data_IF_350969085176
#
_entry.id   IF_350969085176
#
_cell.length_a   1.000
_cell.length_b   1.000
_cell.length_c   1.000
_cell.angle_alpha   90.00
_cell.angle_beta   90.00
_cell.angle_gamma   90.00
#
_symmetry.space_group_name_H-M   'P 1'
#
loop_
_entity.id
_entity.type
_entity.pdbx_description
1 polymer ?
#
# COMPACT_ATOMS: atom_id res chain seq x y z
N UNK A 1 -13.85 9.21 -4.30
CA UNK A 1 -14.87 8.21 -4.88
C UNK A 1 -15.23 7.81 -6.65
N UNK A 2 -15.18 6.55 -7.18
CA UNK A 2 -16.13 6.50 -8.35
C UNK A 2 -17.49 6.20 -8.62
N UNK A 3 -18.62 6.46 -8.71
CA UNK A 3 -19.80 5.99 -8.68
C UNK A 3 -20.64 5.59 -7.58
N UNK A 4 -19.78 6.82 -6.22
CA UNK A 4 -20.32 6.39 -4.80
C UNK A 4 -19.54 5.29 -4.07
N UNK A 5 -18.34 4.70 -5.09
CA UNK A 5 -17.63 3.15 -4.52
C UNK A 5 -16.26 4.32 -4.20
N UNK A 6 -16.13 3.41 -2.48
CA UNK A 6 -14.57 3.64 -2.59
C UNK A 6 -13.34 2.98 -3.05
N UNK A 7 -12.46 3.47 -3.41
CA UNK A 7 -11.22 2.69 -4.39
C UNK A 7 -10.13 3.07 -3.14
N UNK A 8 -9.72 1.78 -2.97
CA UNK A 8 -8.52 1.61 -1.80
C UNK A 8 -7.34 1.19 -2.52
N UNK A 9 -6.33 1.76 -2.99
CA UNK A 9 -5.32 0.45 -3.13
C UNK A 9 -4.17 -0.05 -2.18
N UNK A 10 -3.97 -1.00 -2.24
CA UNK A 10 -2.59 -1.90 -1.48
C UNK A 10 -1.37 -2.16 -2.16
N UNK A 11 -0.23 -1.62 -1.32
CA UNK A 11 0.82 -2.19 -1.55
C UNK A 11 1.48 -2.68 -1.09
N UNK A 12 1.63 -4.17 -1.06
CA UNK A 12 2.49 -5.40 -0.52
C UNK A 12 3.94 -4.83 -0.70
N UNK A 13 4.92 -4.34 0.10
CA UNK A 13 6.24 -3.88 0.00
C UNK A 13 7.22 -4.73 0.85
N UNK A 14 8.57 -5.33 0.15
CA UNK A 14 9.27 -5.64 0.91
C UNK A 14 10.80 -5.33 -0.26
N UNK A 15 11.55 -4.58 0.62
CA UNK A 15 12.78 -3.56 -0.04
C UNK A 15 12.72 -3.03 -1.37
N UNK A 16 11.86 -2.19 -1.25
CA UNK A 16 11.02 -1.08 -2.34
C UNK A 16 11.17 0.69 -2.35
N UNK A 17 12.27 0.61 -1.14
CA UNK A 17 12.74 2.01 -1.05
C UNK A 17 12.90 2.33 -2.62
N UNK A 18 13.69 2.05 -3.20
CA UNK A 18 13.87 2.82 -4.41
C UNK A 18 12.76 2.65 -5.82
N UNK A 19 11.64 2.55 -5.52
CA UNK A 19 10.21 2.48 -6.78
C UNK A 19 9.12 2.96 -5.42
N UNK A 20 9.05 2.52 -4.62
CA UNK A 20 8.00 3.04 -3.83
C UNK A 20 7.39 4.24 -3.96
N UNK A 21 7.97 5.79 -3.45
CA UNK A 21 7.46 6.91 -3.84
C UNK A 21 7.25 7.05 -5.47
N UNK A 22 7.88 6.51 -6.48
CA UNK A 22 7.51 6.67 -8.27
C UNK A 22 5.85 6.01 -8.45
N UNK A 23 5.94 4.64 -7.59
CA UNK A 23 4.44 3.73 -7.43
C UNK A 23 3.39 4.72 -7.02
N UNK A 24 3.66 5.12 -5.88
CA UNK A 24 2.47 5.81 -5.05
C UNK A 24 2.29 7.22 -5.81
N UNK A 25 2.79 7.73 -6.26
CA UNK A 25 2.67 9.73 -7.00
C UNK A 25 1.94 9.18 -8.32
N UNK A 26 2.59 7.63 -9.17
CA UNK A 26 1.70 7.50 -10.06
C UNK A 26 0.20 6.63 -9.76
N UNK A 27 0.30 6.19 -9.19
CA UNK A 27 -1.27 5.73 -8.29
C UNK A 27 -2.13 6.99 -8.27
N UNK A 28 -1.43 7.71 -7.22
CA UNK A 28 -2.07 9.05 -7.28
C UNK A 28 -2.54 9.79 -8.40
N UNK A 29 -1.70 9.93 -8.96
CA UNK A 29 -2.04 10.91 -10.24
C UNK A 29 -3.01 10.38 -11.19
N UNK A 30 -3.52 8.96 -10.86
CA UNK A 30 -4.83 8.46 -11.53
C UNK A 30 -6.26 9.40 -11.19
N UNK A 31 -6.02 10.40 -9.85
CA UNK A 31 -7.42 11.06 -9.32
C UNK A 31 -8.66 10.62 -9.04
N UNK A 32 -8.20 9.26 -9.04
CA UNK A 32 -9.28 8.15 -8.50
C UNK A 32 -9.31 7.35 -7.10
N UNK A 33 -8.53 7.44 -6.94
CA UNK A 33 -8.04 6.81 -5.29
C UNK A 33 -8.18 7.29 -4.14
N UNK A 34 -9.06 6.75 -3.59
CA UNK A 34 -9.28 7.56 -2.13
C UNK A 34 -8.45 7.06 -0.68
N UNK A 35 -7.67 6.16 -1.11
CA UNK A 35 -6.66 5.94 -0.05
C UNK A 35 -5.63 4.72 -0.99
N UNK A 36 -4.11 5.02 0.20
CA UNK A 36 -3.40 4.11 -0.39
C UNK A 36 -3.39 3.69 1.02
N UNK A 37 -3.07 1.79 0.93
CA UNK A 37 -2.72 1.09 2.19
C UNK A 37 -1.08 0.97 1.71
N UNK A 38 0.06 0.86 2.56
CA UNK A 38 1.43 0.19 2.15
C UNK A 38 1.30 -0.79 3.48
N UNK A 39 2.09 -1.98 3.29
CA UNK A 39 2.41 -3.19 4.21
C UNK A 39 3.39 -3.70 3.43
N UNK A 40 4.65 -3.13 4.26
CA UNK A 40 5.66 -3.44 4.48
C UNK A 40 6.04 -4.35 4.99
N UNK A 41 6.76 -5.75 4.86
CA UNK A 41 6.92 -6.84 5.19
C UNK A 41 8.23 -6.97 5.98
N UNK A 42 8.07 -5.86 6.68
CA UNK A 42 9.67 -6.22 7.76
C UNK A 42 11.14 -5.98 6.56
N UNK A 43 11.02 -4.95 5.69
CA UNK A 43 11.86 -4.55 5.17
C UNK A 43 13.27 -4.30 5.47
N UNK A 44 14.56 -4.77 5.12
CA UNK A 44 15.96 -4.12 5.70
C UNK A 44 16.41 -2.76 5.35
N UNK A 45 15.51 -2.13 4.42
CA UNK A 45 16.36 -1.18 3.19
C UNK A 45 15.22 0.29 4.33
N UNK A 46 15.61 1.28 3.22
CA UNK A 46 14.55 2.74 3.80
C UNK A 46 12.85 2.39 3.35
N UNK A 47 12.52 1.69 3.15
CA UNK A 47 11.04 1.47 2.48
C UNK A 47 9.88 1.75 3.63
N UNK A 48 9.94 1.33 4.84
CA UNK A 48 8.89 1.36 5.87
C UNK A 48 9.35 2.99 6.10
N UNK A 49 10.76 3.65 6.28
CA UNK A 49 10.85 5.06 6.17
C UNK A 49 10.19 6.00 5.69
N UNK A 50 10.06 5.77 3.70
CA UNK A 50 10.10 6.32 2.70
C UNK A 50 8.13 5.94 2.78
N UNK A 51 7.85 5.01 3.22
CA UNK A 51 5.84 4.84 3.00
C UNK A 51 5.72 5.88 4.06
N UNK A 52 6.02 5.91 5.03
CA UNK A 52 5.63 6.92 6.26
C UNK A 52 5.72 7.98 5.85
N UNK A 53 6.49 9.11 4.98
CA UNK A 53 6.44 9.93 4.74
C UNK A 53 5.77 10.34 3.04
N UNK A 54 4.88 9.07 2.88
CA UNK A 54 3.89 9.77 1.71
C UNK A 54 2.52 9.86 2.34
N UNK A 55 1.94 11.32 1.99
CA UNK A 55 0.91 11.98 2.33
C UNK A 55 -0.35 11.38 2.46
N UNK A 56 -1.10 11.40 3.22
CA UNK A 56 -2.39 10.45 2.73
C UNK A 56 -1.63 8.94 2.76
N UNK A 57 -1.25 8.38 3.00
CA UNK A 57 -0.99 6.87 2.79
C UNK A 57 -1.07 5.98 4.20
N UNK A 58 -1.84 4.71 4.66
CA UNK A 58 -1.64 4.22 5.28
C UNK A 58 -0.42 3.52 5.66
N UNK A 59 0.07 3.15 6.71
CA UNK A 59 1.02 2.57 6.78
C UNK A 59 1.34 1.45 7.52
N UNK A 60 1.38 0.40 7.74
CA UNK A 60 1.50 -1.10 8.49
C UNK A 60 2.77 -1.42 7.96
N UNK A 61 3.62 -2.01 9.06
CA UNK A 61 4.98 -2.80 8.93
C UNK A 61 4.80 -3.69 9.70
N UNK A 62 4.98 -5.08 9.31
CA UNK A 62 5.80 -6.54 10.05
C UNK A 62 6.40 -6.56 11.00
N UNK A 63 6.73 -7.16 11.57
CA UNK A 63 8.01 -6.97 12.63
C UNK A 63 9.14 -8.16 12.06
N UNK A 64 8.42 -8.71 10.91
CA UNK A 64 9.34 -10.23 10.28
C UNK A 64 8.28 -10.20 9.15
N UNK A 65 9.29 -10.56 8.16
CA UNK A 65 8.68 -10.93 7.15
C UNK A 65 7.87 -12.30 6.88
N UNK A 66 6.42 -11.91 6.70
CA UNK A 66 5.63 -13.24 7.15
C UNK A 66 5.46 -13.70 5.35
N UNK A 67 5.77 -13.39 4.59
CA UNK A 67 6.18 -14.05 3.35
C UNK A 67 4.31 -13.37 2.41
N UNK A 68 4.98 -13.32 1.01
CA UNK A 68 3.83 -12.76 0.05
C UNK A 68 2.69 -12.78 0.31
N UNK A 69 2.06 -14.19 0.74
CA UNK A 69 0.51 -14.26 0.87
C UNK A 69 0.37 -13.70 2.06
N UNK A 70 0.96 -13.52 3.14
CA UNK A 70 0.31 -13.40 4.39
C UNK A 70 0.15 -11.72 4.49
N UNK A 71 1.19 -11.09 3.67
CA UNK A 71 1.07 -9.91 3.60
C UNK A 71 -0.06 -8.88 2.93
N UNK A 72 -0.65 -9.84 1.41
CA UNK A 72 -1.83 -9.67 0.83
C UNK A 72 -3.15 -9.86 1.86
N UNK A 73 -2.81 -10.87 2.56
CA UNK A 73 -4.51 -11.01 3.56
C UNK A 73 -4.14 -9.66 4.59
N UNK A 74 -3.38 -9.57 5.02
CA UNK A 74 -2.76 -7.85 5.79
C UNK A 74 -3.34 -6.63 4.81
N UNK A 75 -2.98 -6.17 4.02
CA UNK A 75 -3.56 -5.42 2.92
C UNK A 75 -4.98 -5.36 2.67
N UNK A 76 -6.03 -6.79 2.56
CA UNK A 76 -7.18 -7.04 2.30
C UNK A 76 -7.66 -6.25 3.34
N UNK A 77 -7.49 -7.18 5.01
CA UNK A 77 -7.92 -6.91 6.52
C UNK A 77 -7.88 -5.51 6.25
N UNK A 78 -7.01 -4.72 5.98
CA UNK A 78 -6.92 -3.47 6.70
C UNK A 78 -7.70 -2.02 5.10
N UNK A 79 -7.76 -2.89 4.17
CA UNK A 79 -8.96 -2.23 2.93
C UNK A 79 -10.28 -2.32 3.20
N UNK A 80 -10.67 -3.51 3.82
CA UNK A 80 -11.83 -3.83 4.31
C UNK A 80 -12.22 -2.96 5.58
N UNK A 81 -11.30 -2.97 6.88
CA UNK A 81 -11.44 -1.86 7.72
C UNK A 81 -11.83 -0.32 7.31
N UNK A 82 -11.33 -0.69 6.20
CA UNK A 82 -11.29 1.77 5.69
C UNK A 82 -12.85 1.27 5.09
N UNK A 83 -13.32 0.28 5.03
CA UNK A 83 -14.88 0.38 3.98
C UNK A 83 -14.44 0.26 2.54
N UNK A 84 -13.23 -0.29 2.32
CA UNK A 84 -12.83 -0.54 0.87
C UNK A 84 -14.39 -1.23 0.21
N UNK A 85 -14.92 -0.42 -1.40
CA UNK A 85 -15.71 -1.40 -2.08
C UNK A 85 -15.05 -1.79 -2.92
N UNK A 86 -13.99 -1.48 -3.85
CA UNK A 86 -13.52 -1.86 -4.18
C UNK A 86 -11.59 -1.94 -4.11
N UNK A 87 -10.55 -2.78 -3.83
CA UNK A 87 -9.58 -3.09 -3.51
C UNK A 87 -8.54 -3.41 -5.04
N UNK A 88 -7.67 -2.68 -5.31
CA UNK A 88 -6.90 -2.76 -6.22
C UNK A 88 -5.35 -2.88 -5.49
N UNK A 89 -4.50 -4.25 -5.86
CA UNK A 89 -3.79 -4.34 -5.25
C UNK A 89 -2.35 -4.35 -6.52
N UNK A 90 -1.00 -3.23 -5.97
CA UNK A 90 -0.40 -2.45 -7.24
C UNK A 90 1.06 -2.65 -6.31
N UNK A 91 1.70 -3.57 -7.24
CA UNK A 91 3.14 -3.90 -6.23
C UNK A 91 3.99 -2.10 -6.60
N UNK A 92 4.79 -2.44 -5.33
CA UNK A 92 5.43 -0.91 -5.32
C UNK A 92 7.37 -1.54 -5.78
N UNK A 93 7.27 -2.48 -6.37
CA UNK A 93 8.73 -2.85 -6.53
C UNK A 93 9.26 -3.39 -8.16
N UNK A 94 8.80 -2.47 -9.04
CA UNK A 94 9.35 -2.33 -10.56
C UNK A 94 10.10 -3.15 -11.12
#
# INVERSE_FOLDING_TARGET
MVNGKKIVVVMPAYNAARTLRQTYNEVMAQGVVDLVIVVDDGSHDATAAIARTLSGARVHTHAVNRGYGANQKTCYRLALEEGADVVIMVHPDY
#
